data_IF_127826244215
#
_entry.id   IF_127826244215
#
_cell.length_a   1.000
_cell.length_b   1.000
_cell.length_c   1.000
_cell.angle_alpha   90.00
_cell.angle_beta   90.00
_cell.angle_gamma   90.00
#
_symmetry.space_group_name_H-M   'P 1'
#
loop_
_entity.id
_entity.type
_entity.pdbx_description
1 polymer ?
#
# COMPACT_ATOMS: atom_id res chain seq x y z
N UNK A 1 1.87 -79.31 -5.55
CA UNK A 1 1.66 -77.59 -6.35
C UNK A 1 0.55 -76.61 -5.66
N UNK A 2 0.83 -75.81 -5.48
CA UNK A 2 -0.51 -74.87 -4.94
C UNK A 2 -0.32 -73.73 -5.78
N UNK A 3 -1.45 -73.90 -6.72
CA UNK A 3 -1.76 -72.55 -7.40
C UNK A 3 -1.78 -71.57 -7.15
N UNK A 4 -0.50 -70.37 -7.58
CA UNK A 4 -1.18 -68.62 -7.15
C UNK A 4 -2.42 -68.38 -7.27
N UNK A 5 -2.97 -68.07 -6.21
CA UNK A 5 -3.78 -66.96 -5.75
C UNK A 5 -4.18 -66.08 -6.93
N UNK A 6 -4.87 -66.17 -7.96
CA UNK A 6 -5.19 -64.53 -8.79
C UNK A 6 -5.19 -63.14 -7.81
N UNK A 7 -4.69 -62.09 -7.32
CA UNK A 7 -5.00 -60.95 -7.07
C UNK A 7 -6.49 -60.27 -7.34
N UNK A 8 -7.05 -60.18 -6.06
CA UNK A 8 -8.57 -59.46 -6.58
C UNK A 8 -8.37 -58.56 -6.51
N UNK A 9 -9.42 -58.00 -7.42
CA UNK A 9 -9.40 -56.94 -8.29
C UNK A 9 -9.31 -55.07 -6.97
N UNK A 10 -9.44 -55.56 -6.02
CA UNK A 10 -9.27 -54.14 -4.45
C UNK A 10 -8.02 -54.18 -4.65
N UNK A 11 -7.19 -54.95 -4.99
CA UNK A 11 -5.44 -54.28 -5.10
C UNK A 11 -5.16 -53.10 -5.86
N UNK A 12 -6.31 -53.12 -7.37
CA UNK A 12 -5.55 -52.12 -8.40
C UNK A 12 -6.47 -50.65 -7.33
N UNK A 13 -7.41 -50.82 -7.41
CA UNK A 13 -8.41 -49.94 -6.69
C UNK A 13 -7.79 -49.20 -5.45
N UNK A 14 -6.66 -49.70 -4.46
CA UNK A 14 -5.98 -48.83 -3.72
C UNK A 14 -4.61 -48.22 -4.09
N UNK A 15 -4.24 -48.57 -5.20
CA UNK A 15 -3.02 -48.21 -5.99
C UNK A 15 -3.67 -46.61 -6.41
N UNK A 16 -4.71 -46.42 -7.25
CA UNK A 16 -5.16 -45.16 -7.50
C UNK A 16 -5.18 -43.86 -6.57
N UNK A 17 -5.62 -43.70 -5.14
CA UNK A 17 -5.78 -42.93 -4.30
C UNK A 17 -4.66 -42.54 -3.36
N UNK A 18 -3.41 -42.97 -3.79
CA UNK A 18 -2.06 -42.33 -3.36
C UNK A 18 -1.09 -41.69 -4.54
N UNK A 19 -2.10 -40.42 -5.34
CA UNK A 19 -0.86 -39.69 -5.75
C UNK A 19 -1.60 -38.37 -6.00
N UNK A 20 -2.81 -38.03 -5.48
CA UNK A 20 -3.41 -36.38 -5.53
C UNK A 20 -2.19 -35.82 -4.78
N UNK A 21 -1.43 -35.62 -5.67
CA UNK A 21 -0.51 -34.77 -4.99
C UNK A 21 -1.13 -33.43 -4.26
N UNK A 22 -0.75 -33.30 -2.84
CA UNK A 22 -1.51 -31.94 -1.99
C UNK A 22 -0.96 -30.59 -3.31
N UNK A 23 -2.41 -29.82 -3.57
CA UNK A 23 -2.28 -28.74 -4.50
C UNK A 23 -0.38 -27.84 -3.87
N UNK A 24 0.46 -27.99 -4.22
CA UNK A 24 1.35 -26.88 -4.12
C UNK A 24 0.83 -25.45 -3.84
N UNK A 25 1.36 -24.87 -2.85
CA UNK A 25 0.72 -24.91 -1.42
C UNK A 25 -0.01 -23.40 -2.21
N UNK A 26 -1.90 -23.95 -1.76
CA UNK A 26 -2.79 -23.09 -2.24
C UNK A 26 -3.01 -21.39 -1.68
N UNK A 27 -2.32 -20.87 -0.79
CA UNK A 27 -1.85 -20.32 -0.10
C UNK A 27 -1.25 -18.96 -0.72
N UNK A 28 -0.39 -19.69 -1.62
CA UNK A 28 0.83 -18.81 -2.69
C UNK A 28 -0.14 -17.91 -3.98
N UNK A 29 -1.02 -19.10 -4.41
CA UNK A 29 -1.63 -18.94 -5.43
C UNK A 29 -3.34 -17.45 -5.43
N UNK A 30 -3.53 -17.42 -3.45
CA UNK A 30 -4.92 -17.02 -2.99
C UNK A 30 -3.91 -15.75 -2.54
N UNK A 31 -2.55 -15.77 -2.07
CA UNK A 31 -1.34 -15.22 -1.77
C UNK A 31 0.04 -14.41 -1.83
N UNK A 32 -0.21 -13.39 -2.91
CA UNK A 32 0.83 -13.84 -3.46
C UNK A 32 2.07 -13.43 -2.43
N UNK A 33 3.50 -13.59 -2.09
CA UNK A 33 4.99 -12.71 -1.74
C UNK A 33 4.90 -11.29 -1.59
N UNK A 34 4.66 -11.21 -3.30
CA UNK A 34 4.88 -9.85 -3.68
C UNK A 34 3.45 -8.61 -2.93
N UNK A 35 2.31 -9.08 -2.81
CA UNK A 35 1.12 -8.51 -2.36
C UNK A 35 1.71 -8.61 -0.69
N UNK A 36 2.47 -9.40 -0.17
CA UNK A 36 2.54 -9.25 1.56
C UNK A 36 3.32 -8.42 1.65
N UNK A 37 4.51 -8.34 1.04
CA UNK A 37 5.82 -7.60 1.32
C UNK A 37 5.25 -6.45 0.75
N UNK A 38 4.68 -5.73 -0.04
CA UNK A 38 4.20 -5.20 -0.13
C UNK A 38 4.24 -4.06 0.47
N UNK A 39 4.13 -3.86 1.63
CA UNK A 39 3.53 -2.70 2.67
C UNK A 39 4.72 -2.39 3.47
N UNK A 40 6.04 -2.89 3.58
CA UNK A 40 7.27 -2.78 3.86
C UNK A 40 7.89 -2.36 2.97
N UNK A 41 8.17 -3.28 1.46
CA UNK A 41 8.57 -2.72 0.69
C UNK A 41 8.13 -0.93 -0.01
N UNK A 42 6.68 -0.68 0.07
CA UNK A 42 6.12 0.56 0.30
C UNK A 42 6.66 1.73 0.94
N UNK A 43 7.07 0.94 2.18
CA UNK A 43 7.45 2.11 3.46
C UNK A 43 9.09 2.57 2.60
N UNK A 44 9.95 1.84 1.67
CA UNK A 44 10.98 1.91 1.75
C UNK A 44 11.26 2.96 0.45
N UNK A 45 10.06 2.57 -0.89
CA UNK A 45 10.12 3.14 -1.77
C UNK A 45 9.29 4.14 -2.43
N UNK A 46 8.62 4.75 -1.33
CA UNK A 46 7.26 5.34 -1.41
C UNK A 46 6.18 4.97 -2.11
N UNK A 47 6.42 6.19 -3.55
CA UNK A 47 5.20 5.80 -4.54
C UNK A 47 5.73 4.64 -5.88
N UNK A 48 7.20 4.60 -6.21
CA UNK A 48 7.63 4.30 -7.40
C UNK A 48 7.21 2.50 -6.96
N UNK A 49 7.78 1.60 -6.19
CA UNK A 49 7.73 0.27 -6.34
C UNK A 49 5.91 -0.15 -6.27
N UNK A 50 5.30 0.62 -5.07
CA UNK A 50 3.87 0.40 -5.21
C UNK A 50 2.98 0.74 -6.88
N UNK A 51 3.36 1.64 -7.50
CA UNK A 51 2.83 2.55 -8.58
C UNK A 51 3.30 1.26 -9.55
N UNK A 52 4.64 0.74 -9.87
CA UNK A 52 4.86 -0.16 -10.95
C UNK A 52 4.13 -1.29 -10.88
N UNK A 53 4.23 -2.22 -9.37
CA UNK A 53 3.30 -2.97 -8.84
C UNK A 53 1.58 -3.47 -9.57
N UNK A 54 1.13 -1.83 -9.12
CA UNK A 54 -0.06 -1.72 -9.39
C UNK A 54 -0.18 -1.86 -10.92
N UNK A 55 0.81 -1.15 -11.57
CA UNK A 55 0.25 -1.20 -13.17
C UNK A 55 0.81 -2.47 -13.56
N UNK A 56 1.51 -3.13 -13.36
CA UNK A 56 2.22 -4.42 -13.80
C UNK A 56 1.63 -5.80 -13.05
N UNK A 57 0.91 -6.08 -12.52
CA UNK A 57 0.60 -7.22 -11.84
C UNK A 57 -1.40 -7.65 -12.15
N UNK A 58 -0.80 -8.82 -12.79
CA UNK A 58 -2.76 -9.71 -13.11
C UNK A 58 -3.29 -9.92 -11.65
N UNK A 59 -2.74 -10.32 -10.76
CA UNK A 59 -3.06 -10.39 -9.64
C UNK A 59 -4.01 -9.69 -8.84
N UNK A 60 -5.19 -10.58 -8.41
CA UNK A 60 -6.02 -9.42 -8.14
C UNK A 60 -5.60 -8.71 -6.09
N UNK A 61 -5.31 -9.65 -5.77
CA UNK A 61 -4.73 -9.39 -4.36
C UNK A 61 -3.67 -8.72 -4.62
N UNK A 62 -3.04 -9.30 -5.20
CA UNK A 62 -1.20 -8.18 -5.27
C UNK A 62 -1.95 -6.75 -5.59
N UNK A 63 -2.90 -6.85 -6.88
CA UNK A 63 -3.17 -5.24 -7.26
C UNK A 63 -3.78 -4.82 -6.55
N UNK A 64 -4.60 -5.13 -5.35
CA UNK A 64 -5.83 -4.56 -4.11
C UNK A 64 -4.52 -3.84 -3.06
N UNK A 65 -3.98 -4.50 -2.64
CA UNK A 65 -2.64 -4.24 -2.04
C UNK A 65 -1.77 -3.16 -2.45
N UNK A 66 -1.47 -3.21 -3.63
CA UNK A 66 -0.89 -2.47 -4.56
C UNK A 66 -1.45 -1.18 -4.35
N UNK A 67 -2.63 -1.07 -5.19
CA UNK A 67 -3.91 0.02 -4.72
C UNK A 67 -3.41 0.97 -3.40
N UNK A 68 -3.78 0.19 -2.01
CA UNK A 68 -4.25 0.44 -1.58
C UNK A 68 -2.72 1.53 -0.88
N UNK A 69 -1.62 0.65 -0.76
CA UNK A 69 -0.30 1.47 -0.45
C UNK A 69 -0.11 2.28 -1.15
N UNK A 70 -0.43 2.55 -2.76
CA UNK A 70 -0.07 3.12 -3.18
C UNK A 70 -0.92 4.93 -3.16
N UNK A 71 -2.47 4.49 -2.68
CA UNK A 71 -3.20 5.25 -2.29
C UNK A 71 -2.47 6.14 -0.88
N UNK A 72 -1.97 5.67 0.01
CA UNK A 72 -1.67 5.91 1.20
C UNK A 72 -0.34 6.73 0.64
N UNK A 73 0.51 6.42 0.09
CA UNK A 73 1.66 7.40 -0.64
C UNK A 73 1.47 8.45 -0.84
N UNK A 74 0.55 8.74 -1.89
CA UNK A 74 -0.12 9.64 -2.43
C UNK A 74 -0.49 10.75 -2.14
N UNK A 75 -1.40 9.69 -1.00
CA UNK A 75 -2.18 11.23 -0.05
C UNK A 75 -0.97 11.56 0.51
N UNK A 76 0.24 11.08 1.30
CA UNK A 76 1.56 11.31 1.83
C UNK A 76 1.94 12.54 1.04
N UNK A 77 2.40 12.15 0.13
CA UNK A 77 2.49 12.91 -1.30
C UNK A 77 2.18 14.51 -1.48
N UNK A 78 0.90 14.65 -1.41
CA UNK A 78 -0.15 15.27 -1.32
C UNK A 78 0.47 16.62 -0.22
N UNK A 79 0.33 16.14 0.99
CA UNK A 79 0.19 16.65 2.24
C UNK A 79 1.77 17.13 2.32
N UNK A 80 2.59 16.31 1.88
CA UNK A 80 4.17 16.93 1.97
C UNK A 80 4.20 18.27 0.79
N UNK A 81 3.45 18.04 -0.47
CA UNK A 81 3.63 19.06 -1.46
C UNK A 81 2.64 20.37 -0.86
N UNK A 82 2.06 20.09 -0.01
CA UNK A 82 1.47 21.57 0.71
C UNK A 82 2.02 22.19 1.51
N UNK A 83 2.48 21.34 2.52
CA UNK A 83 3.30 22.07 3.44
C UNK A 83 5.07 22.54 2.63
N UNK A 84 5.19 22.12 1.65
CA UNK A 84 6.59 22.45 1.10
C UNK A 84 6.27 23.87 0.65
N UNK A 85 4.75 23.95 -0.44
CA UNK A 85 4.40 24.73 -1.30
C UNK A 85 3.89 25.92 0.28
N UNK A 86 3.33 25.94 1.33
CA UNK A 86 2.82 26.80 2.11
C UNK A 86 4.33 27.50 2.87
N UNK A 87 5.55 26.92 3.28
CA UNK A 87 6.64 27.44 3.35
C UNK A 87 7.27 28.25 2.56
N UNK A 88 7.58 27.36 1.12
CA UNK A 88 8.24 28.78 -0.17
C UNK A 88 7.18 30.30 -0.49
N UNK A 89 5.67 29.53 0.07
CA UNK A 89 4.94 31.16 -0.03
C UNK A 89 4.82 31.77 1.20
N UNK A 90 5.61 31.47 1.96
CA UNK A 90 6.13 32.67 3.60
C UNK A 90 7.06 33.46 3.15
N UNK A 91 7.80 32.95 2.44
CA UNK A 91 9.06 33.59 1.97
C UNK A 91 9.36 34.71 0.47
N UNK A 92 7.99 34.31 -0.48
CA UNK A 92 7.46 34.93 -1.55
C UNK A 92 6.86 35.88 -1.07
N UNK A 93 5.80 35.69 0.25
CA UNK A 93 5.01 37.13 0.27
C UNK A 93 6.03 38.15 0.97
N UNK A 94 6.79 37.38 2.04
CA UNK A 94 7.92 38.39 2.66
C UNK A 94 8.62 39.23 1.81
N UNK A 95 9.28 38.96 0.79
CA UNK A 95 10.36 39.19 -0.35
C UNK A 95 9.36 40.33 -1.15
N UNK A 96 8.16 40.11 -1.49
CA UNK A 96 7.60 40.91 -2.52
C UNK A 96 6.62 42.36 -1.60
N UNK A 97 6.41 41.87 -0.25
CA UNK A 97 5.78 42.85 0.39
C UNK A 97 6.39 43.50 1.65
N UNK A 98 7.73 43.38 1.87
CA UNK A 98 8.28 43.72 3.27
C UNK A 98 7.71 44.91 3.85
N UNK A 99 7.56 45.87 3.68
CA UNK A 99 7.29 47.30 4.35
C UNK A 99 5.66 47.61 4.81
N UNK A 100 4.76 46.11 4.46
CA UNK A 100 3.41 46.55 4.66
C UNK A 100 2.57 46.09 5.90
N UNK A 101 2.85 46.51 7.09
CA UNK A 101 2.19 45.86 8.43
C UNK A 101 1.39 45.27 8.54
N UNK A 102 -0.09 45.06 7.60
CA UNK A 102 -0.82 43.86 8.05
C UNK A 102 -0.96 42.76 7.07
N UNK A 103 0.86 42.96 6.60
CA UNK A 103 0.97 41.75 6.00
C UNK A 103 2.14 40.81 7.26
N UNK A 104 2.93 41.12 8.10
CA UNK A 104 3.04 40.46 8.97
C UNK A 104 2.26 39.65 10.08
N UNK A 105 0.92 39.42 10.15
CA UNK A 105 0.12 38.33 10.35
C UNK A 105 -0.23 37.76 9.30
N UNK A 106 -0.23 38.21 8.59
CA UNK A 106 -0.27 37.28 7.36
C UNK A 106 0.84 35.49 7.41
N UNK A 107 2.20 36.32 6.98
CA UNK A 107 3.09 35.66 7.46
C UNK A 107 3.36 34.91 8.77
N UNK A 108 2.70 35.45 9.66
CA UNK A 108 2.54 34.72 10.78
C UNK A 108 1.76 33.46 10.87
N UNK A 109 0.58 33.73 10.29
CA UNK A 109 -0.96 33.07 10.41
C UNK A 109 -0.37 31.48 9.67
N UNK A 110 0.50 31.85 7.95
CA UNK A 110 1.34 31.55 7.00
C UNK A 110 2.01 29.73 7.89
N UNK A 111 2.77 30.72 8.47
CA UNK A 111 4.19 30.15 9.26
C UNK A 111 3.56 29.05 10.79
N UNK A 112 2.14 29.51 10.88
CA UNK A 112 1.44 28.27 12.13
C UNK A 112 0.76 27.38 11.27
N UNK A 113 0.04 27.83 10.26
CA UNK A 113 -0.23 26.56 9.42
C UNK A 113 0.89 25.55 8.78
N UNK A 114 2.17 26.19 8.39
CA UNK A 114 3.50 25.25 8.15
C UNK A 114 3.54 24.36 9.14
N UNK A 115 4.01 25.06 10.59
CA UNK A 115 4.42 24.47 11.29
C UNK A 115 3.19 22.88 12.01
N UNK A 116 1.83 23.45 11.75
CA UNK A 116 0.91 22.46 12.20
C UNK A 116 1.00 21.51 11.18
N UNK A 117 1.20 21.61 9.46
CA UNK A 117 1.82 20.84 8.95
C UNK A 117 2.47 19.89 9.14
N UNK A 118 3.64 19.95 9.56
CA UNK A 118 5.06 19.52 10.04
C UNK A 118 4.75 18.59 11.15
N UNK A 119 3.97 19.38 12.21
CA UNK A 119 3.86 18.07 12.78
C UNK A 119 2.25 17.27 12.45
N UNK A 120 1.65 17.22 11.60
CA UNK A 120 0.87 16.19 10.61
C UNK A 120 1.50 15.06 9.83
N UNK A 121 2.42 15.95 9.09
CA UNK A 121 3.87 15.07 8.46
C UNK A 121 4.65 14.14 9.31
N UNK A 122 4.71 14.82 10.40
CA UNK A 122 5.43 13.44 11.63
C UNK A 122 4.76 12.81 11.91
N UNK A 123 3.27 12.75 12.32
CA UNK A 123 2.04 11.86 12.46
C UNK A 123 2.19 10.94 11.86
N UNK A 124 1.76 11.69 10.33
CA UNK A 124 2.06 10.67 9.02
C UNK A 124 2.79 9.87 8.72
N UNK A 125 3.80 9.91 9.10
CA UNK A 125 5.35 9.09 9.20
C UNK A 125 5.26 7.95 10.44
N UNK A 126 5.02 8.47 11.65
CA UNK A 126 5.00 7.35 12.21
C UNK A 126 3.67 6.25 11.95
N UNK A 127 2.69 6.56 11.45
CA UNK A 127 1.28 5.89 10.96
C UNK A 127 1.59 5.64 9.79
N UNK A 128 2.57 5.74 8.87
CA UNK A 128 3.11 4.77 7.65
C UNK A 128 3.77 3.42 8.15
N UNK A 129 4.75 3.76 9.45
CA UNK A 129 5.30 2.83 10.13
C UNK A 129 4.42 1.27 10.39
N UNK A 130 3.10 2.09 11.07
CA UNK A 130 2.44 1.72 12.13
C UNK A 130 1.29 0.54 10.93
N UNK A 131 1.16 1.34 9.92
CA UNK A 131 0.15 0.72 9.02
C UNK A 131 0.71 -0.07 7.66
N UNK A 132 1.94 0.11 7.92
CA UNK A 132 3.02 -0.94 6.64
C UNK A 132 2.93 -1.89 7.63
N UNK A 133 3.25 -2.43 9.09
CA UNK A 133 3.05 -3.27 9.79
C UNK A 133 1.55 -4.21 9.95
N UNK A 134 0.90 -3.43 10.54
CA UNK A 134 -0.89 -3.66 10.00
C UNK A 134 -1.00 -4.49 8.84
N UNK A 135 -0.71 -3.41 8.16
CA UNK A 135 -1.14 -3.93 6.49
C UNK A 135 -0.10 -5.33 6.39
N UNK A 136 1.12 -5.55 6.36
CA UNK A 136 1.20 -7.19 6.42
C UNK A 136 0.92 -7.85 6.46
N UNK A 137 0.96 -7.90 7.92
CA UNK A 137 0.09 -8.77 9.19
C UNK A 137 -1.46 -9.28 8.45
N UNK A 138 -2.10 -8.07 7.98
CA UNK A 138 -3.47 -8.63 7.54
C UNK A 138 -3.48 -9.37 6.42
N UNK A 139 -2.18 -8.89 5.46
CA UNK A 139 -1.82 -9.41 4.05
C UNK A 139 -1.10 -10.91 4.26
N UNK A 140 -0.80 -11.32 5.10
CA UNK A 140 -0.19 -12.55 5.70
C UNK A 140 -1.83 -13.44 6.17
N UNK A 141 -2.84 -12.48 6.56
CA UNK A 141 -3.83 -13.48 6.54
C UNK A 141 -4.95 -13.66 5.33
N UNK A 142 -4.39 -12.72 4.58
CA UNK A 142 -5.12 -12.68 2.91
C UNK A 142 -6.28 -11.56 2.67
N UNK A 143 -6.24 -10.85 3.74
CA UNK A 143 -6.91 -9.43 3.59
C UNK A 143 -6.22 -8.20 3.19
N UNK A 144 -6.37 -7.78 1.63
CA UNK A 144 -5.99 -7.31 1.44
C UNK A 144 -6.36 -5.47 2.33
N UNK A 145 -5.70 -4.79 2.96
CA UNK A 145 -6.32 -3.62 4.06
C UNK A 145 -6.11 -2.04 3.54
N UNK A 146 -7.11 -2.03 3.31
CA UNK A 146 -7.77 -0.36 3.04
C UNK A 146 -7.12 0.56 4.21
N UNK A 147 -6.14 1.67 3.98
CA UNK A 147 -5.33 2.35 5.53
C UNK A 147 -6.53 3.54 5.48
N UNK A 148 -6.84 3.40 6.77
CA UNK A 148 -7.86 4.02 7.68
C UNK A 148 -8.06 5.45 7.15
N UNK A 149 -7.01 6.37 6.98
CA UNK A 149 -7.00 7.79 6.48
C UNK A 149 -6.32 7.84 5.01
N UNK A 150 -6.31 7.18 4.16
CA UNK A 150 -6.41 7.02 2.53
C UNK A 150 -7.26 7.17 2.00
N UNK A 151 -7.60 8.44 1.61
CA UNK A 151 -8.79 8.38 0.32
C UNK A 151 -7.90 7.93 -1.20
N UNK A 152 -9.21 7.49 -1.70
CA UNK A 152 -9.20 7.15 -2.73
C UNK A 152 -8.58 7.72 -4.07
N UNK A 153 -7.30 7.92 -4.30
CA UNK A 153 -6.28 8.86 -4.83
C UNK A 153 -6.70 8.58 -6.24
N UNK A 154 -6.64 7.44 -6.62
CA UNK A 154 -6.58 6.73 -8.19
C UNK A 154 -8.23 6.83 -8.62
N UNK A 155 -8.42 6.45 -7.60
CA UNK A 155 -10.73 6.98 -7.98
C UNK A 155 -10.55 8.16 -8.51
N UNK A 156 -10.26 8.57 -7.73
CA UNK A 156 -10.88 10.55 -7.90
C UNK A 156 -9.90 10.96 -9.39
N UNK A 157 -8.67 10.25 -9.17
CA UNK A 157 -8.07 10.59 -10.88
C UNK A 157 -8.68 10.16 -12.34
N UNK A 158 -9.25 9.19 -11.63
CA UNK A 158 -9.85 8.61 -12.90
C UNK A 158 -10.95 9.48 -13.41
N UNK A 159 -11.71 9.66 -12.31
CA UNK A 159 -13.29 10.45 -12.65
C UNK A 159 -12.82 11.70 -12.95
N UNK A 160 -11.82 12.15 -12.75
CA UNK A 160 -11.66 13.87 -13.48
C UNK A 160 -11.00 13.73 -15.16
N UNK A 161 -10.15 12.63 -15.36
CA UNK A 161 -9.70 11.87 -16.96
C UNK A 161 -10.94 11.50 -17.99
N UNK A 162 -12.08 10.89 -17.61
CA UNK A 162 -13.15 10.20 -17.90
C UNK A 162 -14.13 11.57 -18.52
#
# INVERSE_FOLDING_TARGET
MKRPRRPTTDEEEGATEFEESRPGPSLLTERTLTGIFLHPLGLLSGVALPGIVYLTTDHPFTRENARNVLNWHLTYLCVLAAVLFGFALTFVVDAVLPDFAPFDWVVLVLLLVVVAGVFALAIMTLLTMVFSVVGMGKAIFGTAWEYPLAPDVLEWGRELTS
#
